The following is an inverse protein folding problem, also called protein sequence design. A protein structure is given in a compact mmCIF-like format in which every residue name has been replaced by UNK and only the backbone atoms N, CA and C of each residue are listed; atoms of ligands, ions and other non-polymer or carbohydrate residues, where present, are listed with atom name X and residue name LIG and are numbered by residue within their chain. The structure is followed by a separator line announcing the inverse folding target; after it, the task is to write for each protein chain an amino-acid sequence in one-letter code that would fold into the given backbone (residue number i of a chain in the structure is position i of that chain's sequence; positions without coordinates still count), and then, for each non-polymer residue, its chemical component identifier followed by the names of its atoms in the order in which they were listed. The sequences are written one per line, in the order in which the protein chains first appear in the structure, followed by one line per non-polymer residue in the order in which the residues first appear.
data_IF_903067055914
#
_entry.id   IF_903067055914
#
_cell.length_a   1.000
_cell.length_b   1.000
_cell.length_c   1.000
_cell.angle_alpha   90.00
_cell.angle_beta   90.00
_cell.angle_gamma   90.00
#
_symmetry.space_group_name_H-M   'P 1'
#
loop_
_entity.id
_entity.type
_entity.pdbx_description
1 polymer ?
#
# COMPACT_ATOMS: atom_id res chain seq x y z
N UNK A 1 8.00 5.52 -39.55
CA UNK A 1 7.81 6.28 -38.89
C UNK A 1 9.19 6.43 -38.12
N UNK A 2 9.28 7.59 -37.77
CA UNK A 2 10.87 8.01 -37.03
C UNK A 2 10.58 7.38 -35.45
N UNK A 3 11.93 7.70 -34.98
CA UNK A 3 11.87 8.03 -33.17
C UNK A 3 11.14 9.04 -32.85
N UNK A 4 11.18 10.09 -33.00
CA UNK A 4 10.72 11.69 -32.46
C UNK A 4 9.06 11.75 -32.64
N UNK A 5 8.63 10.53 -33.58
CA UNK A 5 6.62 10.63 -33.88
C UNK A 5 6.58 9.38 -33.30
N UNK A 6 7.40 8.41 -32.67
CA UNK A 6 6.73 7.42 -31.86
C UNK A 6 6.57 7.67 -30.48
N UNK A 7 7.84 8.59 -29.78
CA UNK A 7 7.72 8.78 -28.77
C UNK A 7 6.87 9.47 -28.34
N UNK A 8 6.47 10.48 -29.44
CA UNK A 8 5.38 11.54 -29.08
C UNK A 8 3.92 10.74 -28.98
N UNK A 9 3.66 9.84 -29.54
CA UNK A 9 2.29 8.81 -29.54
C UNK A 9 2.53 8.28 -28.21
N UNK A 10 3.81 7.78 -27.76
CA UNK A 10 3.50 7.58 -26.69
C UNK A 10 3.15 7.87 -24.86
N UNK A 11 4.13 9.27 -25.27
CA UNK A 11 3.85 10.31 -24.36
C UNK A 11 2.37 11.17 -24.19
N UNK A 12 1.81 11.00 -25.23
CA UNK A 12 0.48 11.40 -25.80
C UNK A 12 -0.64 10.45 -25.34
N UNK A 13 -0.04 9.23 -24.89
CA UNK A 13 -0.89 7.61 -24.86
C UNK A 13 -1.98 7.78 -25.37
N UNK A 14 -1.47 7.67 -27.03
CA UNK A 14 -2.41 7.04 -27.78
C UNK A 14 -2.41 6.03 -28.08
N UNK A 15 -3.48 5.05 -28.06
CA UNK A 15 -3.60 3.81 -28.51
C UNK A 15 -2.79 3.79 -30.06
N UNK A 16 -2.64 2.16 -30.47
CA UNK A 16 -2.15 2.47 -32.06
C UNK A 16 -3.23 2.87 -32.64
N UNK A 17 -4.33 2.27 -32.19
CA UNK A 17 -6.35 2.54 -33.45
C UNK A 17 -5.89 3.97 -33.09
N UNK A 18 -6.09 4.97 -32.14
CA UNK A 18 -6.29 6.55 -32.39
C UNK A 18 -4.68 6.91 -33.11
N UNK A 19 -3.40 6.34 -32.93
CA UNK A 19 -2.40 6.89 -33.67
C UNK A 19 -2.35 6.61 -35.04
N UNK A 20 -3.05 5.83 -35.88
CA UNK A 20 -3.35 5.44 -37.11
C UNK A 20 -4.61 6.52 -37.28
N UNK A 21 -5.55 6.65 -36.90
CA UNK A 21 -6.59 7.92 -36.93
C UNK A 21 -6.14 9.45 -36.99
N UNK A 22 -5.40 9.45 -36.11
CA UNK A 22 -4.42 10.53 -35.91
C UNK A 22 -3.23 11.09 -37.36
N UNK A 23 -2.20 10.24 -37.43
CA UNK A 23 -2.02 9.82 -38.63
C UNK A 23 -2.55 10.27 -39.93
N UNK A 24 -3.42 9.28 -40.28
CA UNK A 24 -4.19 9.28 -41.56
C UNK A 24 -4.70 10.86 -41.23
N UNK A 25 -5.37 11.55 -40.77
CA UNK A 25 -5.86 12.93 -40.63
C UNK A 25 -4.75 13.84 -41.21
N UNK A 26 -3.40 13.82 -40.25
CA UNK A 26 -2.94 14.49 -40.33
C UNK A 26 -2.63 14.37 -42.33
N UNK A 27 -1.93 13.09 -42.72
CA UNK A 27 -1.73 12.98 -44.08
C UNK A 27 -2.57 13.30 -45.06
N UNK A 28 -4.00 13.34 -45.05
CA UNK A 28 -4.58 13.98 -45.98
C UNK A 28 -4.99 15.53 -45.43
N UNK A 29 -4.21 16.11 -44.39
CA UNK A 29 -4.54 17.68 -43.87
C UNK A 29 -3.34 18.42 -44.93
N UNK A 30 -2.82 17.61 -45.10
CA UNK A 30 -1.29 17.96 -45.85
C UNK A 30 -1.32 17.89 -47.26
N UNK A 31 -2.81 17.26 -47.55
CA UNK A 31 -2.46 17.13 -49.12
C UNK A 31 -1.60 16.08 -49.75
N UNK A 32 -1.16 15.04 -48.82
CA UNK A 32 -0.62 13.86 -49.01
C UNK A 32 -1.78 12.44 -49.21
N UNK A 33 -1.41 11.59 -50.06
CA UNK A 33 -2.37 10.32 -49.75
C UNK A 33 -1.69 9.30 -48.79
N UNK A 34 -2.68 8.97 -47.94
CA UNK A 34 -2.86 8.37 -46.46
C UNK A 34 -1.96 6.94 -47.27
N UNK A 35 -2.51 6.42 -48.35
CA UNK A 35 -2.15 5.15 -48.64
C UNK A 35 -0.46 4.73 -48.74
N UNK A 36 -0.11 5.94 -49.62
CA UNK A 36 1.68 6.03 -49.65
C UNK A 36 2.52 5.82 -48.34
N UNK A 37 1.57 5.68 -47.23
CA UNK A 37 2.54 5.51 -45.59
C UNK A 37 2.09 4.51 -45.02
N UNK A 38 3.11 4.12 -44.69
CA UNK A 38 2.72 2.81 -43.59
C UNK A 38 2.36 3.02 -41.99
N UNK A 39 0.82 3.75 -42.24
CA UNK A 39 0.22 4.07 -40.96
C UNK A 39 -0.80 3.23 -40.54
N UNK A 40 -1.25 2.29 -41.21
CA UNK A 40 -1.31 1.10 -40.63
C UNK A 40 -1.23 0.85 -39.29
N UNK A 41 -2.71 0.11 -38.55
CA UNK A 41 -2.27 -0.58 -37.14
C UNK A 41 -1.39 -1.23 -36.97
N UNK A 42 -0.79 -2.00 -37.77
CA UNK A 42 -0.22 -3.12 -37.71
C UNK A 42 1.79 -2.97 -38.18
N UNK A 43 1.34 -1.53 -38.78
CA UNK A 43 2.41 -0.95 -39.14
C UNK A 43 3.29 -0.10 -37.90
N UNK A 44 2.31 0.47 -37.54
CA UNK A 44 2.56 1.43 -36.04
C UNK A 44 2.69 0.73 -35.03
N UNK A 45 2.26 -0.87 -34.65
CA UNK A 45 2.35 -1.03 -33.53
C UNK A 45 3.70 -1.57 -33.76
N UNK A 46 4.36 -2.35 -34.94
CA UNK A 46 5.66 -2.82 -34.96
C UNK A 46 6.69 -2.25 -34.73
N UNK A 47 6.59 -0.92 -35.43
CA UNK A 47 7.62 0.56 -34.98
C UNK A 47 7.55 1.00 -34.05
N UNK A 48 6.51 0.90 -33.20
CA UNK A 48 6.61 1.83 -31.88
C UNK A 48 7.13 0.53 -30.91
N UNK A 49 6.90 -1.05 -31.20
CA UNK A 49 8.44 -1.79 -30.63
C UNK A 49 9.18 -1.99 -30.44
N UNK A 50 9.64 -1.93 -31.75
CA UNK A 50 10.81 -1.62 -32.57
C UNK A 50 11.87 -0.30 -31.78
N UNK A 51 10.94 0.92 -31.58
CA UNK A 51 11.98 1.85 -30.95
C UNK A 51 11.54 1.81 -29.82
N UNK A 52 10.58 1.56 -28.62
CA UNK A 52 10.30 1.16 -27.38
C UNK A 52 12.34 0.30 -27.30
N UNK A 53 11.84 -0.89 -27.84
CA UNK A 53 12.98 -1.78 -27.54
C UNK A 53 14.48 -1.28 -27.67
N UNK A 54 14.91 -0.20 -29.08
CA UNK A 54 15.65 0.38 -28.81
C UNK A 54 16.04 1.25 -28.01
N UNK A 55 15.28 2.41 -27.28
CA UNK A 55 15.33 3.01 -26.34
C UNK A 55 15.50 2.19 -24.66
N UNK A 56 15.09 0.94 -24.17
CA UNK A 56 15.01 0.12 -23.49
C UNK A 56 17.10 -0.24 -23.48
N UNK A 57 17.17 -0.81 -24.58
CA UNK A 57 18.77 -0.74 -24.77
C UNK A 57 19.47 -0.04 -24.53
N UNK A 58 19.12 0.95 -25.37
CA UNK A 58 19.96 2.29 -24.93
C UNK A 58 20.04 3.30 -23.77
N UNK A 59 19.01 2.92 -22.67
CA UNK A 59 19.17 2.89 -21.95
C UNK A 59 20.21 2.18 -21.11
N UNK A 60 19.70 0.80 -20.91
CA UNK A 60 20.71 -0.11 -20.32
C UNK A 60 22.00 0.21 -20.86
N UNK A 61 22.76 0.53 -21.45
CA UNK A 61 23.93 0.89 -22.03
C UNK A 61 24.50 2.22 -21.46
N UNK A 62 23.71 3.24 -21.44
CA UNK A 62 24.06 4.28 -21.29
C UNK A 62 24.55 4.20 -19.67
N UNK A 63 23.82 3.62 -18.86
CA UNK A 63 23.60 3.40 -17.43
C UNK A 63 24.64 2.91 -16.87
N UNK A 64 25.96 3.57 -16.65
CA UNK A 64 27.16 3.19 -16.11
C UNK A 64 27.41 4.04 -15.07
N UNK A 65 26.65 3.80 -13.55
CA UNK A 65 26.92 4.68 -12.76
C UNK A 65 28.47 4.03 -12.05
N UNK A 66 29.02 5.51 -11.57
CA UNK A 66 29.84 5.58 -11.28
C UNK A 66 30.24 5.18 -9.35
N UNK A 67 28.82 5.14 -8.90
CA UNK A 67 28.40 5.56 -7.74
C UNK A 67 28.09 4.70 -7.48
N UNK A 68 27.97 4.18 -5.57
CA UNK A 68 26.97 3.21 -5.33
C UNK A 68 25.91 3.06 -5.04
N UNK A 69 25.32 1.73 -5.35
CA UNK A 69 23.89 1.98 -5.26
C UNK A 69 23.25 1.22 -4.20
N UNK A 70 21.92 1.35 -3.89
CA UNK A 70 21.10 0.44 -3.21
C UNK A 70 19.99 0.01 -3.87
N UNK A 71 19.96 -0.88 -4.12
CA UNK A 71 18.48 -1.77 -5.04
C UNK A 71 16.95 -1.36 -4.22
N UNK A 72 16.00 -0.85 -4.70
CA UNK A 72 14.87 -0.73 -4.34
C UNK A 72 13.99 -1.81 -4.75
N UNK A 73 13.13 -2.32 -3.83
CA UNK A 73 11.73 -2.76 -4.44
C UNK A 73 10.58 -2.78 -3.76
N UNK A 74 9.57 -2.76 -4.29
CA UNK A 74 7.88 -3.26 -3.06
C UNK A 74 6.74 -3.36 -4.32
N UNK A 75 6.22 -4.45 -3.36
CA UNK A 75 5.57 -5.62 -4.44
C UNK A 75 4.22 -4.93 -4.86
N UNK A 76 3.31 -4.72 -5.44
CA UNK A 76 1.85 -4.25 -5.94
C UNK A 76 1.20 -5.00 -6.78
N UNK A 77 0.20 -6.06 -6.03
CA UNK A 77 -1.10 -6.53 -6.98
C UNK A 77 -1.64 -5.32 -8.64
N UNK A 78 -1.37 -5.84 -9.33
CA UNK A 78 -1.97 -4.98 -10.74
C UNK A 78 -2.34 -6.12 -11.51
N UNK A 79 -3.30 -5.51 -12.36
CA UNK A 79 -4.44 -6.13 -13.14
C UNK A 79 -3.22 -6.86 -14.18
N UNK A 80 -3.16 -8.02 -15.02
CA UNK A 80 -2.68 -8.50 -15.95
C UNK A 80 -2.92 -7.90 -16.80
N UNK A 81 -1.88 -8.16 -18.48
CA UNK A 81 -2.25 -7.65 -19.39
C UNK A 81 -3.46 -7.62 -20.41
N UNK A 82 -3.90 -8.83 -19.81
CA UNK A 82 -4.83 -9.53 -20.26
C UNK A 82 -6.39 -8.97 -19.93
N UNK A 83 -6.40 -8.28 -18.42
CA UNK A 83 -7.29 -7.66 -17.94
C UNK A 83 -7.99 -8.97 -17.07
N UNK A 84 -7.82 -10.57 -17.26
CA UNK A 84 -8.47 -11.35 -16.41
C UNK A 84 -7.70 -11.42 -15.43
N UNK A 85 -7.18 -11.40 -14.98
CA UNK A 85 -6.17 -11.70 -13.23
C UNK A 85 -5.69 -10.64 -12.92
N UNK A 86 -5.20 -10.78 -11.75
CA UNK A 86 -4.62 -9.68 -10.67
C UNK A 86 -3.30 -10.51 -10.70
N UNK A 87 -1.73 -9.90 -10.92
CA UNK A 87 -0.47 -9.96 -10.40
C UNK A 87 0.19 -9.90 -10.05
N UNK A 88 1.03 -10.22 -9.17
CA UNK A 88 1.82 -9.58 -8.65
C UNK A 88 3.20 -8.94 -9.33
N UNK A 89 3.53 -7.57 -9.31
CA UNK A 89 4.34 -6.84 -10.06
C UNK A 89 5.54 -6.60 -8.74
N UNK A 90 7.10 -6.47 -9.46
CA UNK A 90 7.85 -5.65 -8.24
C UNK A 90 8.47 -4.73 -9.42
N UNK A 91 8.11 -3.55 -9.23
CA UNK A 91 8.39 -2.50 -9.43
C UNK A 91 10.34 -2.53 -9.03
N UNK A 92 11.24 -2.35 -8.87
CA UNK A 92 12.65 -2.72 -9.45
C UNK A 92 13.37 -0.92 -9.49
N UNK A 93 14.03 -0.63 -8.24
CA UNK A 93 14.50 0.77 -8.64
C UNK A 93 15.85 1.05 -8.05
N UNK A 94 16.58 1.22 -8.57
CA UNK A 94 18.44 1.83 -8.49
C UNK A 94 18.61 3.07 -7.77
N UNK A 95 19.13 3.60 -6.74
CA UNK A 95 19.45 4.96 -6.55
C UNK A 95 20.91 4.95 -5.74
N UNK A 96 21.57 6.08 -6.04
CA UNK A 96 23.14 6.32 -5.45
C UNK A 96 23.10 7.97 -5.75
N UNK A 97 24.11 8.93 -4.88
CA UNK A 97 24.32 9.89 -5.43
C UNK A 97 23.75 10.48 -6.42
N UNK A 98 23.58 11.79 -6.53
CA UNK A 98 22.32 12.10 -7.98
C UNK A 98 22.20 10.78 -8.77
N UNK A 99 21.85 10.25 -8.67
CA UNK A 99 20.98 8.96 -9.61
C UNK A 99 19.80 7.89 -9.44
N UNK A 100 19.04 7.89 -9.90
CA UNK A 100 17.94 6.64 -9.78
C UNK A 100 17.75 6.37 -11.39
N UNK A 101 17.48 4.99 -11.22
CA UNK A 101 16.68 3.95 -12.46
C UNK A 101 15.99 3.08 -12.14
N UNK A 102 14.72 2.98 -12.86
CA UNK A 102 13.92 1.65 -12.79
C UNK A 102 14.66 1.09 -13.40
N UNK A 103 14.66 -0.08 -13.20
CA UNK A 103 15.10 -1.41 -13.79
C UNK A 103 14.09 -2.27 -14.53
N UNK A 104 13.46 -2.08 -13.82
CA UNK A 104 11.95 -2.94 -14.31
C UNK A 104 10.86 -3.14 -13.60
N UNK A 105 9.88 -3.52 -13.85
CA UNK A 105 8.89 -3.95 -13.26
C UNK A 105 7.98 -5.71 -13.53
N UNK A 106 8.80 -6.44 -13.40
CA UNK A 106 8.74 -7.93 -14.03
C UNK A 106 7.51 -8.68 -12.88
N UNK A 107 6.50 -9.13 -13.94
CA UNK A 107 5.74 -9.82 -13.12
C UNK A 107 6.28 -11.06 -12.35
N UNK A 108 5.79 -11.51 -11.01
CA UNK A 108 6.14 -12.53 -9.96
C UNK A 108 4.98 -13.86 -10.12
N UNK A 109 5.92 -14.78 -10.33
CA UNK A 109 4.93 -15.85 -9.78
C UNK A 109 4.44 -16.01 -8.76
N UNK A 110 4.53 -15.56 -7.83
CA UNK A 110 4.15 -15.76 -6.24
C UNK A 110 5.13 -14.41 -5.68
N UNK A 111 4.25 -14.09 -4.31
CA UNK A 111 4.79 -12.79 -3.73
C UNK A 111 5.78 -13.23 -2.89
N UNK A 112 6.90 -15.14 -2.87
CA UNK A 112 7.32 -15.22 -2.01
C UNK A 112 9.18 -15.06 -1.72
N UNK A 113 9.91 -14.68 -1.14
CA UNK A 113 11.02 -14.00 -1.18
C UNK A 113 11.99 -14.49 -1.82
N UNK A 114 12.28 -15.83 -2.40
CA UNK A 114 12.57 -16.84 -3.39
C UNK A 114 12.49 -15.83 -4.81
N UNK A 115 11.30 -15.73 -5.22
CA UNK A 115 10.28 -15.08 -6.66
C UNK A 115 11.08 -13.57 -6.56
N UNK A 116 10.97 -12.89 -5.51
CA UNK A 116 11.26 -11.41 -5.22
C UNK A 116 12.98 -11.48 -5.31
N UNK A 117 14.04 -12.04 -4.89
CA UNK A 117 15.27 -12.20 -5.16
C UNK A 117 15.79 -12.96 -6.15
N UNK A 118 15.30 -13.48 -6.30
CA UNK A 118 15.10 -14.06 -8.02
C UNK A 118 15.29 -12.63 -9.25
N UNK A 119 14.06 -11.90 -9.12
CA UNK A 119 13.28 -10.64 -10.05
C UNK A 119 14.67 -9.41 -10.14
N UNK A 120 15.09 -9.46 -8.50
CA UNK A 120 15.85 -8.67 -8.24
C UNK A 120 17.39 -8.80 -8.79
N UNK A 121 18.08 -9.93 -8.48
CA UNK A 121 19.21 -10.36 -8.73
C UNK A 121 19.08 -10.58 -10.53
N UNK A 122 18.28 -10.86 -10.92
CA UNK A 122 18.05 -11.22 -12.46
C UNK A 122 18.27 -9.57 -13.01
N UNK A 123 17.55 -8.72 -12.61
CA UNK A 123 17.73 -7.32 -13.39
C UNK A 123 18.84 -6.85 -12.53
N UNK A 124 19.47 -6.95 -11.72
CA UNK A 124 20.70 -6.43 -11.38
C UNK A 124 21.95 -6.45 -12.12
N UNK A 125 21.71 -8.03 -12.49
CA UNK A 125 22.66 -8.83 -13.61
C UNK A 125 22.45 -8.14 -14.88
N UNK A 126 21.35 -8.19 -15.39
CA UNK A 126 21.08 -7.60 -16.81
C UNK A 126 21.86 -6.26 -16.81
N UNK A 127 21.42 -5.64 -15.82
CA UNK A 127 22.09 -3.93 -16.09
C UNK A 127 23.47 -4.01 -15.51
N UNK A 128 24.29 -4.70 -15.37
CA UNK A 128 25.50 -4.89 -14.98
C UNK A 128 26.32 -4.34 -14.36
N UNK A 129 25.11 -4.07 -13.32
CA UNK A 129 25.12 -3.14 -12.25
C UNK A 129 25.55 -3.90 -10.56
N UNK A 130 25.50 -5.11 -10.90
CA UNK A 130 25.37 -6.19 -9.61
C UNK A 130 26.66 -5.49 -8.98
N UNK A 131 28.10 -5.34 -9.19
CA UNK A 131 29.29 -4.90 -8.60
C UNK A 131 29.52 -3.47 -7.66
N UNK A 132 28.13 -2.48 -8.23
CA UNK A 132 27.77 -1.41 -7.72
C UNK A 132 27.02 -1.71 -6.37
N UNK A 133 26.13 -2.46 -6.36
CA UNK A 133 25.04 -2.71 -4.96
C UNK A 133 25.85 -2.85 -4.11
N UNK A 134 25.55 -2.10 -2.95
CA UNK A 134 25.70 -2.10 -1.64
C UNK A 134 24.59 -2.30 -0.61
N UNK A 135 23.70 -1.97 -0.75
CA UNK A 135 22.60 -1.78 0.27
C UNK A 135 21.12 -2.35 -1.03
N UNK A 136 20.70 -2.53 0.12
CA UNK A 136 18.78 -2.76 -0.26
C UNK A 136 17.58 -2.29 0.58
N UNK A 137 16.98 -1.85 -0.54
CA UNK A 137 15.69 -0.70 0.18
C UNK A 137 14.86 -1.79 0.35
N UNK A 138 13.74 -2.11 1.18
CA UNK A 138 12.65 -2.99 1.03
C UNK A 138 11.42 -2.85 2.30
N UNK A 139 10.51 -3.33 2.19
CA UNK A 139 9.44 -3.52 3.16
C UNK A 139 9.24 -4.83 4.06
N UNK A 140 9.16 -4.53 5.59
CA UNK A 140 9.34 -5.31 6.23
C UNK A 140 8.79 -6.39 6.52
N UNK A 141 7.86 -7.28 5.52
CA UNK A 141 7.27 -7.80 5.63
C UNK A 141 8.48 -9.46 5.34
N UNK A 142 7.59 -10.31 5.74
CA UNK A 142 8.34 -11.64 6.53
C UNK A 142 9.08 -11.99 5.28
N UNK A 143 8.46 -12.66 3.81
CA UNK A 143 9.10 -12.53 2.25
C UNK A 143 10.49 -11.86 1.93
N UNK A 144 10.86 -10.64 2.71
CA UNK A 144 11.84 -9.91 2.70
C UNK A 144 12.92 -10.16 3.44
N UNK A 145 12.26 -10.43 4.97
CA UNK A 145 13.07 -10.65 6.48
C UNK A 145 13.48 -11.80 6.80
N UNK A 146 12.48 -12.87 6.12
CA UNK A 146 13.10 -14.13 6.69
C UNK A 146 14.85 -14.61 6.75
N UNK A 147 14.63 -15.23 8.12
CA UNK A 147 16.48 -15.55 7.88
C UNK A 147 16.76 -16.53 6.96
N UNK A 148 16.14 -17.44 6.49
CA UNK A 148 16.69 -18.39 5.60
C UNK A 148 16.40 -18.52 4.59
N UNK A 149 14.81 -17.91 4.26
CA UNK A 149 14.42 -17.98 2.84
C UNK A 149 13.77 -16.33 2.74
N UNK A 150 14.17 -15.25 3.19
CA UNK A 150 13.53 -13.86 3.06
C UNK A 150 14.91 -13.43 1.59
N UNK A 151 13.89 -12.67 1.08
CA UNK A 151 14.69 -11.92 -0.27
C UNK A 151 15.59 -11.54 0.10
N UNK A 152 16.12 -10.67 1.23
CA UNK A 152 17.54 -10.12 1.20
C UNK A 152 18.93 -11.20 1.56
N UNK A 153 18.53 -12.33 2.54
CA UNK A 153 19.45 -13.57 3.03
C UNK A 153 19.76 -13.91 1.43
N UNK A 154 18.39 -14.28 0.61
CA UNK A 154 18.70 -15.00 -0.81
C UNK A 154 19.55 -14.14 -1.85
N UNK A 155 19.16 -12.77 -1.93
CA UNK A 155 20.08 -11.82 -2.99
C UNK A 155 21.47 -11.79 -2.22
N UNK A 156 22.06 -11.82 -0.97
CA UNK A 156 22.98 -11.41 -0.60
C UNK A 156 23.97 -13.22 -1.06
N UNK A 157 23.23 -14.51 -0.60
CA UNK A 157 23.79 -15.22 -1.46
C UNK A 157 24.02 -15.79 -2.80
N UNK A 158 22.96 -15.01 -3.62
CA UNK A 158 23.01 -14.87 -5.14
C UNK A 158 24.32 -14.21 -5.50
N UNK A 159 24.65 -12.67 -4.58
CA UNK A 159 25.32 -11.76 -5.28
C UNK A 159 26.97 -11.99 -5.01
N UNK A 160 27.18 -13.13 -3.68
CA UNK A 160 27.97 -13.58 -2.41
C UNK A 160 28.98 -12.41 -1.95
N UNK A 161 27.91 -11.73 -1.13
CA UNK A 161 28.32 -10.66 -0.71
C UNK A 161 28.02 -10.31 0.37
N UNK A 162 28.55 -9.42 1.22
CA UNK A 162 27.02 -9.08 2.35
C UNK A 162 26.77 -7.42 2.00
N UNK A 163 25.67 -7.36 2.20
CA UNK A 163 25.03 -5.97 1.84
C UNK A 163 23.98 -5.47 2.79
N UNK A 164 24.10 -3.76 2.68
CA UNK A 164 23.68 -2.97 4.10
C UNK A 164 21.91 -3.37 3.77
N UNK A 165 21.03 -3.76 4.60
CA UNK A 165 19.61 -3.44 4.56
C UNK A 165 18.98 -2.54 5.21
N UNK A 166 18.40 -2.45 4.48
CA UNK A 166 18.02 -0.60 4.76
C UNK A 166 16.67 -0.82 4.62
N UNK A 167 15.63 -1.59 5.62
CA UNK A 167 14.51 -1.50 6.18
C UNK A 167 13.24 -0.35 5.63
N UNK A 168 12.49 -0.35 5.12
CA UNK A 168 11.41 0.83 5.51
C UNK A 168 11.34 1.51 6.50
N UNK A 169 11.94 2.57 6.78
CA UNK A 169 11.33 3.07 8.16
C UNK A 169 9.83 3.30 8.00
N UNK A 170 9.09 3.89 7.51
CA UNK A 170 7.63 3.80 7.57
C UNK A 170 7.15 2.74 7.20
N UNK A 171 7.49 1.36 7.41
CA UNK A 171 6.63 0.60 7.27
C UNK A 171 7.04 -0.03 8.87
N UNK A 172 8.20 0.34 9.26
CA UNK A 172 8.79 0.30 11.13
C UNK A 172 7.94 1.15 12.18
N UNK A 173 7.63 2.33 11.47
CA UNK A 173 7.03 3.48 11.94
C UNK A 173 5.41 3.03 11.96
N UNK A 174 5.18 2.29 11.11
CA UNK A 174 3.65 1.67 11.22
C UNK A 174 3.88 0.27 12.02
N UNK A 175 4.54 -0.19 12.31
CA UNK A 175 4.41 -1.79 13.30
C UNK A 175 4.32 -1.17 14.57
N UNK A 176 5.22 -0.05 14.94
CA UNK A 176 5.33 0.61 15.98
C UNK A 176 3.87 1.55 16.46
N UNK A 177 3.52 1.91 15.79
CA UNK A 177 1.71 2.30 15.84
C UNK A 177 0.68 1.53 15.92
N UNK A 178 0.94 0.65 15.23
CA UNK A 178 -0.40 -0.28 14.72
C UNK A 178 -0.35 -1.39 16.74
N UNK A 179 1.10 -1.45 17.28
CA UNK A 179 1.35 -2.02 18.27
C UNK A 179 0.72 -1.49 19.53
N UNK A 180 0.59 0.10 19.22
CA UNK A 180 0.23 1.32 20.31
C UNK A 180 -1.32 1.47 19.99
N UNK A 181 -1.96 1.41 18.83
CA UNK A 181 -3.07 1.39 18.73
C UNK A 181 -3.95 0.22 18.90
N UNK A 182 -3.31 -1.21 18.92
CA UNK A 182 -3.83 -2.53 19.95
C UNK A 182 -4.07 -2.59 20.38
N UNK A 183 -2.92 -2.25 21.35
CA UNK A 183 -3.28 -1.94 22.95
C UNK A 183 -4.02 -0.98 23.31
N UNK A 184 -4.47 0.32 22.76
CA UNK A 184 -5.42 1.42 23.34
C UNK A 184 -6.93 0.98 22.94
N UNK A 185 -7.10 0.36 21.88
CA UNK A 185 -8.50 0.09 21.26
C UNK A 185 -8.92 -1.31 20.58
N UNK A 186 -7.87 -2.12 21.03
CA UNK A 186 -8.15 -3.50 20.92
C UNK A 186 -7.92 -4.08 19.26
N UNK A 187 -7.67 -5.47 19.35
CA UNK A 187 -7.52 -6.37 18.13
C UNK A 187 -8.51 -6.46 16.97
N UNK A 188 -8.83 -5.60 16.26
CA UNK A 188 -9.82 -5.71 14.99
C UNK A 188 -9.71 -6.92 13.84
N UNK A 189 -10.32 -7.60 13.59
CA UNK A 189 -10.73 -9.00 13.19
C UNK A 189 -10.78 -8.16 11.39
N UNK A 190 -10.99 -7.37 10.93
CA UNK A 190 -11.42 -6.70 9.83
C UNK A 190 -10.19 -6.02 9.19
N UNK A 191 -10.77 -5.56 7.74
CA UNK A 191 -9.56 -4.29 7.52
C UNK A 191 -9.66 -3.14 7.41
N UNK A 192 -10.73 -3.18 7.84
CA UNK A 192 -10.95 -1.87 9.11
C UNK A 192 -10.94 -1.78 10.27
N UNK A 193 -10.82 -0.54 11.07
CA UNK A 193 -10.85 -0.34 12.62
C UNK A 193 -12.38 0.20 12.55
N UNK A 194 -13.48 -0.79 13.24
CA UNK A 194 -14.88 -0.25 13.78
C UNK A 194 -14.56 1.43 13.99
N UNK A 195 -14.03 1.53 15.15
CA UNK A 195 -14.26 2.97 15.58
C UNK A 195 -13.79 3.70 14.58
N UNK A 196 -13.15 3.62 14.23
CA UNK A 196 -12.35 4.71 12.78
C UNK A 196 -13.90 4.87 11.82
N UNK A 197 -14.22 3.45 11.44
CA UNK A 197 -15.65 3.80 10.44
C UNK A 197 -16.43 4.52 11.10
N UNK A 198 -16.94 4.03 12.45
CA UNK A 198 -18.11 4.54 13.39
C UNK A 198 -17.40 6.31 13.29
N UNK A 199 -16.52 6.48 13.44
CA UNK A 199 -15.61 7.82 13.55
C UNK A 199 -16.35 8.76 12.08
N UNK A 200 -16.11 7.90 11.14
CA UNK A 200 -16.26 8.37 9.59
C UNK A 200 -17.04 8.53 9.46
N UNK A 201 -18.26 7.95 9.67
CA UNK A 201 -19.66 7.71 9.62
C UNK A 201 -20.73 9.30 10.44
N UNK A 202 -20.13 9.03 11.28
CA UNK A 202 -20.33 10.10 12.12
C UNK A 202 -19.92 11.78 11.96
N UNK A 203 -19.03 11.84 10.84
CA UNK A 203 -18.61 12.90 10.81
C UNK A 203 -19.21 13.95 10.51
N UNK A 204 -20.35 14.05 9.84
CA UNK A 204 -21.26 14.99 9.11
C UNK A 204 -21.70 15.57 10.55
N UNK A 205 -21.73 15.12 11.54
CA UNK A 205 -22.56 15.49 13.13
C UNK A 205 -21.56 15.93 13.86
N UNK A 206 -20.99 16.05 13.82
CA UNK A 206 -19.87 16.41 14.47
C UNK A 206 -19.44 18.10 14.69
N UNK A 207 -19.71 18.96 15.44
CA UNK A 207 -19.38 20.18 15.57
C UNK A 207 -17.35 20.92 15.63
N UNK A 208 -16.99 21.09 14.50
CA UNK A 208 -15.53 21.19 14.62
C UNK A 208 -15.62 22.50 15.20
N UNK A 209 -16.14 23.18 15.75
CA UNK A 209 -15.60 23.88 16.83
C UNK A 209 -15.68 23.78 18.29
N UNK A 210 -16.16 22.62 18.64
CA UNK A 210 -15.89 22.06 19.68
C UNK A 210 -15.33 20.86 20.04
N UNK A 211 -13.67 21.18 19.83
CA UNK A 211 -12.63 20.37 20.08
C UNK A 211 -11.80 20.17 21.70
N UNK A 212 -11.43 19.18 22.08
CA UNK A 212 -10.16 19.15 23.05
C UNK A 212 -8.89 18.96 22.28
N UNK A 213 -8.09 19.44 23.31
CA UNK A 213 -7.04 19.35 23.39
C UNK A 213 -5.87 19.22 24.17
N UNK A 214 -5.09 18.80 24.28
CA UNK A 214 -3.98 18.52 25.28
C UNK A 214 -4.43 18.86 26.65
N UNK A 215 -4.23 20.32 26.87
CA UNK A 215 -4.73 20.75 27.97
C UNK A 215 -5.66 20.25 28.39
N UNK A 216 -7.01 20.04 28.10
CA UNK A 216 -8.59 19.16 28.14
C UNK A 216 -8.26 17.69 29.06
N UNK A 217 -6.57 17.76 29.34
CA UNK A 217 -6.77 16.79 30.24
C UNK A 217 -6.73 16.51 31.85
N UNK A 218 -6.56 15.52 32.84
CA UNK A 218 -6.55 16.29 34.18
C UNK A 218 -5.25 16.45 34.16
N UNK A 219 -4.78 17.61 35.22
CA UNK A 219 -3.72 17.25 35.98
C UNK A 219 -2.90 16.32 36.39
N UNK A 220 -1.71 16.48 35.97
CA UNK A 220 -0.44 14.90 36.50
C UNK A 220 -0.81 14.32 35.20
N UNK A 221 -1.27 14.35 34.30
CA UNK A 221 -1.90 12.78 33.28
C UNK A 221 -0.70 13.60 31.78
N UNK A 222 -0.53 14.87 32.46
CA UNK A 222 0.36 15.90 31.06
C UNK A 222 1.80 15.78 31.51
N UNK A 223 2.24 15.93 32.76
CA UNK A 223 3.78 16.33 33.23
C UNK A 223 4.65 15.68 32.12
N UNK A 224 4.69 14.71 31.64
CA UNK A 224 6.04 14.04 30.26
C UNK A 224 5.78 15.01 29.27
N UNK A 225 4.68 15.47 28.68
CA UNK A 225 4.59 16.24 27.93
C UNK A 225 4.16 17.39 27.36
N UNK A 226 3.85 18.16 28.87
CA UNK A 226 3.83 19.62 29.16
C UNK A 226 5.43 20.46 28.21
N UNK A 227 6.39 19.60 28.66
CA UNK A 227 7.61 20.35 29.10
C UNK A 227 8.87 19.93 27.49
N UNK A 228 7.62 19.45 26.46
CA UNK A 228 8.56 19.75 25.30
C UNK A 228 7.00 20.29 23.90
N UNK A 229 6.07 20.92 24.86
CA UNK A 229 5.26 21.05 23.81
C UNK A 229 5.30 22.46 22.88
N UNK A 230 6.49 23.31 23.25
CA UNK A 230 6.99 24.32 22.35
C UNK A 230 7.91 23.81 21.52
N UNK A 231 9.10 23.20 21.95
CA UNK A 231 9.59 22.48 20.84
C UNK A 231 9.05 21.29 19.96
N UNK A 232 7.73 20.78 20.12
CA UNK A 232 7.25 20.10 18.85
C UNK A 232 6.59 21.06 18.10
N UNK A 233 5.65 22.23 18.72
CA UNK A 233 5.37 23.04 17.87
C UNK A 233 5.91 23.47 16.95
N UNK A 234 7.31 24.15 17.34
CA UNK A 234 8.33 24.51 16.34
C UNK A 234 8.46 23.55 15.59
N UNK A 235 8.53 22.07 15.99
CA UNK A 235 9.60 21.44 14.72
C UNK A 235 7.73 21.33 13.39
N UNK A 236 7.02 21.60 14.65
CA UNK A 236 5.62 21.38 13.26
C UNK A 236 5.48 22.21 12.61
N UNK A 237 5.70 23.49 12.76
CA UNK A 237 5.83 25.20 11.88
C UNK A 237 6.86 24.97 11.07
N UNK A 238 7.89 24.59 11.62
CA UNK A 238 9.11 24.62 10.72
C UNK A 238 9.37 23.30 9.23
N UNK A 239 8.35 22.24 10.08
CA UNK A 239 8.01 21.20 8.88
C UNK A 239 6.82 21.49 7.53
N UNK A 240 6.20 22.65 8.39
CA UNK A 240 5.12 22.98 7.50
C UNK A 240 5.69 23.85 6.40
N UNK A 241 6.54 24.62 6.59
CA UNK A 241 7.49 25.64 5.41
C UNK A 241 8.01 24.70 4.56
N UNK A 242 8.65 23.09 5.27
CA UNK A 242 9.42 22.14 4.21
C UNK A 242 8.46 21.45 3.29
N UNK A 243 8.79 20.98 2.13
CA UNK A 243 8.09 20.13 1.05
C UNK A 243 7.44 18.82 2.46
N UNK A 244 6.54 19.26 2.01
CA UNK A 244 5.94 17.48 2.02
C UNK A 244 5.25 16.32 1.55
N UNK A 245 5.73 15.48 1.16
CA UNK A 245 5.77 14.44 0.00
C UNK A 245 4.28 14.13 -0.50
N UNK A 246 3.26 14.48 0.77
CA UNK A 246 1.46 13.58 0.85
C UNK A 246 1.17 14.66 1.67
N UNK A 247 -0.38 14.91 1.18
CA UNK A 247 -1.29 15.62 1.62
C UNK A 247 -1.74 15.49 3.38
N UNK A 248 -1.02 14.26 3.59
CA UNK A 248 -1.76 13.21 5.16
C UNK A 248 -0.55 13.68 6.04
N UNK A 249 1.09 13.88 5.73
CA UNK A 249 1.75 14.73 6.61
C UNK A 249 1.56 15.84 6.97
N UNK A 250 0.98 16.65 5.75
CA UNK A 250 0.79 17.91 6.23
C UNK A 250 -0.20 18.12 7.18
N UNK A 251 -1.69 17.34 6.61
CA UNK A 251 -2.72 16.95 7.84
C UNK A 251 -2.08 16.40 8.69
N UNK A 252 -1.45 15.78 9.35
CA UNK A 252 -0.81 15.22 10.69
C UNK A 252 -0.05 16.35 11.38
N UNK A 253 0.86 17.38 11.27
CA UNK A 253 1.64 18.35 10.96
C UNK A 253 0.55 19.30 11.99
N UNK A 254 -0.42 19.70 11.09
CA UNK A 254 -1.44 20.81 11.45
C UNK A 254 -1.97 20.15 12.50
N UNK A 255 -2.57 18.94 12.47
CA UNK A 255 -3.47 18.19 13.76
C UNK A 255 -2.47 18.28 14.93
N UNK A 256 -1.28 18.45 15.04
CA UNK A 256 -0.56 18.15 15.97
C UNK A 256 -0.09 19.24 16.64
N UNK A 257 -0.25 20.06 15.71
CA UNK A 257 -0.40 21.52 16.33
C UNK A 257 -1.75 22.02 17.04
N UNK A 258 -2.92 21.62 16.62
CA UNK A 258 -3.99 21.99 17.05
C UNK A 258 -4.33 20.72 18.34
N UNK A 259 -2.96 19.73 18.45
CA UNK A 259 -3.51 19.40 19.84
C UNK A 259 -2.88 19.39 21.04
N UNK A 260 -1.76 20.33 20.60
CA UNK A 260 -0.75 20.71 22.08
C UNK A 260 -1.49 22.00 22.10
N UNK A 261 -2.44 22.44 22.01
CA UNK A 261 -3.27 23.77 22.07
C UNK A 261 -2.70 25.11 20.86
N UNK A 262 -1.89 25.02 20.15
CA UNK A 262 -1.65 25.97 19.79
C UNK A 262 -2.42 26.00 17.73
N UNK A 263 -2.45 27.39 17.36
CA UNK A 263 -3.09 27.69 16.09
C UNK A 263 -2.07 27.14 14.55
N UNK A 264 -2.50 26.32 13.94
CA UNK A 264 -1.70 26.57 12.65
C UNK A 264 -1.93 27.70 11.78
N UNK A 265 -0.97 28.12 10.79
CA UNK A 265 -0.83 29.16 9.54
C UNK A 265 -2.09 29.56 9.43
N UNK A 266 -2.82 28.63 8.75
CA UNK A 266 -4.31 29.03 8.58
C UNK A 266 -5.32 29.17 8.64
N UNK A 267 -5.28 29.07 10.27
CA UNK A 267 -6.39 28.76 11.48
C UNK A 267 -6.08 27.68 11.41
N UNK A 268 -7.86 27.28 12.11
CA UNK A 268 -7.53 25.85 12.56
C UNK A 268 -8.62 25.36 11.63
N UNK A 269 -8.63 24.22 11.36
CA UNK A 269 -9.63 23.38 10.41
C UNK A 269 -9.34 21.87 10.39
N UNK A 270 -10.47 21.47 10.41
CA UNK A 270 -10.23 19.79 10.03
C UNK A 270 -11.14 19.27 8.98
N UNK A 271 -9.58 18.71 8.02
CA UNK A 271 -10.18 17.67 6.69
C UNK A 271 -11.54 16.44 7.15
N UNK A 272 -11.99 15.89 6.14
CA UNK A 272 -12.58 14.96 6.45
C UNK A 272 -11.82 13.78 6.84
N UNK A 273 -12.21 12.86 7.24
CA UNK A 273 -11.47 11.38 7.12
C UNK A 273 -11.62 10.61 6.12
N UNK A 274 -10.10 9.86 5.16
CA UNK A 274 -10.67 9.60 4.04
C UNK A 274 -10.19 8.43 3.96
N UNK A 275 -9.94 7.73 3.35
CA UNK A 275 -10.01 6.35 2.98
C UNK A 275 -8.70 5.47 4.57
N UNK A 276 -10.15 4.83 4.84
CA UNK A 276 -9.63 3.37 5.60
C UNK A 276 -8.97 2.39 5.30
N UNK A 277 -7.46 2.30 5.19
CA UNK A 277 -6.44 1.27 4.55
C UNK A 277 -5.83 0.70 5.85
N UNK A 278 -6.04 0.15 6.11
CA UNK A 278 -4.81 -0.64 7.60
C UNK A 278 -3.42 -0.31 7.44
N UNK A 279 -3.32 -0.61 6.06
CA UNK A 279 -1.31 -0.33 5.59
C UNK A 279 -0.68 1.13 5.52
N UNK A 280 -2.12 2.07 5.99
CA UNK A 280 -1.54 3.66 6.08
C UNK A 280 -1.36 4.02 7.38
N UNK A 281 -0.24 3.98 8.05
CA UNK A 281 0.16 4.10 9.40
C UNK A 281 -0.06 6.13 9.38
N UNK A 282 -0.25 6.73 8.65
CA UNK A 282 -0.77 8.13 8.49
C UNK A 282 -2.52 8.13 9.48
N UNK A 283 -3.03 7.22 8.37
CA UNK A 283 -4.74 7.28 8.82
C UNK A 283 -5.15 6.77 10.01
N UNK A 284 -3.79 6.03 10.73
CA UNK A 284 -3.99 5.79 12.21
C UNK A 284 -3.77 6.83 13.16
N UNK A 285 -2.68 7.24 12.66
CA UNK A 285 -2.36 8.89 13.50
C UNK A 285 -3.53 9.97 13.48
N UNK A 286 -3.59 10.06 12.13
CA UNK A 286 -4.81 11.64 12.22
C UNK A 286 -6.56 11.23 12.71
N UNK A 287 -6.78 9.49 12.83
CA UNK A 287 -7.65 9.30 13.03
C UNK A 287 -7.63 9.04 14.77
N UNK A 288 -6.71 8.56 15.38
CA UNK A 288 -6.52 8.76 16.38
C UNK A 288 -6.17 10.12 17.27
N UNK A 289 -5.58 10.97 16.78
CA UNK A 289 -6.00 12.62 16.92
C UNK A 289 -7.14 13.15 16.96
N UNK A 290 -7.82 13.41 15.69
CA UNK A 290 -9.38 13.77 16.03
C UNK A 290 -10.09 12.87 16.80
N UNK A 291 -10.02 11.90 16.51
CA UNK A 291 -10.76 10.68 17.86
C UNK A 291 -11.12 11.65 19.45
N UNK A 292 -9.33 11.92 19.51
CA UNK A 292 -8.87 12.49 20.74
C UNK A 292 -9.81 13.74 21.05
N UNK A 293 -9.47 14.85 20.20
CA UNK A 293 -10.38 15.91 19.96
C UNK A 293 -11.93 16.17 20.40
N UNK A 294 -12.27 15.24 19.23
CA UNK A 294 -13.79 15.53 19.55
C UNK A 294 -14.52 14.17 20.70
N UNK A 295 -13.61 13.57 21.14
CA UNK A 295 -14.16 12.85 22.16
C UNK A 295 -15.34 12.87 23.23
N UNK A 296 -15.49 14.34 23.52
CA UNK A 296 -16.26 14.95 24.23
C UNK A 296 -17.95 14.61 23.07
N UNK A 297 -17.65 14.73 21.72
CA UNK A 297 -18.87 14.46 21.41
C UNK A 297 -19.78 13.27 21.37
N UNK A 298 -18.46 12.13 21.39
CA UNK A 298 -18.83 10.84 21.24
C UNK A 298 -18.74 10.07 22.38
N UNK A 299 -19.82 9.58 22.35
CA UNK A 299 -20.11 8.21 23.24
C UNK A 299 -19.19 6.84 23.11
N UNK A 300 -17.59 7.36 23.64
CA UNK A 300 -16.97 6.09 23.17
C UNK A 300 -17.03 5.11 23.66
N UNK A 301 -17.51 5.33 25.43
CA UNK A 301 -18.28 4.18 26.23
C UNK A 301 -19.44 3.37 25.34
N UNK A 302 -20.04 3.97 24.42
CA UNK A 302 -20.56 2.71 23.60
C UNK A 302 -20.00 2.13 22.37
N UNK A 303 -19.13 2.43 22.48
CA UNK A 303 -17.99 2.09 21.53
C UNK A 303 -17.11 1.37 21.72
N UNK A 304 -16.68 0.63 23.12
CA UNK A 304 -16.04 0.00 23.19
C UNK A 304 -16.72 -1.41 23.54
N UNK A 305 -18.07 -1.22 23.07
CA UNK A 305 -19.12 -3.06 22.80
C UNK A 305 -19.56 -3.18 21.42
N UNK A 306 -19.12 -3.28 20.57
CA UNK A 306 -19.89 -4.17 19.14
C UNK A 306 -18.36 -5.30 19.22
N UNK A 307 -18.39 -6.54 19.89
CA UNK A 307 -17.63 -7.92 19.91
C UNK A 307 -18.27 -8.85 18.42
N UNK A 308 -18.55 -8.37 17.34
CA UNK A 308 -19.82 -8.54 17.17
C UNK A 308 -19.72 -10.30 16.30
N UNK A 309 -18.39 -10.51 16.19
CA UNK A 309 -18.08 -12.08 15.32
C UNK A 309 -17.61 -13.21 15.67
N UNK A 310 -16.15 -12.91 16.75
CA UNK A 310 -15.16 -13.57 16.96
C UNK A 310 -15.39 -14.10 18.41
N UNK A 311 -16.19 -13.68 19.38
CA UNK A 311 -16.35 -13.71 20.90
C UNK A 311 -17.21 -14.99 20.70
N UNK A 312 -18.38 -15.50 19.41
CA UNK A 312 -18.73 -16.39 19.14
C UNK A 312 -18.18 -17.42 18.44
N UNK A 313 -17.06 -17.05 17.63
CA UNK A 313 -16.36 -18.42 17.71
C UNK A 313 -15.48 -19.16 18.23
N UNK A 314 -14.74 -18.18 19.08
CA UNK A 314 -14.40 -18.79 20.68
C UNK A 314 -15.32 -19.82 21.25
N UNK A 315 -16.39 -19.12 21.36
CA UNK A 315 -17.33 -19.91 22.20
C UNK A 315 -17.86 -21.25 21.64
N UNK A 316 -17.90 -21.10 20.13
CA UNK A 316 -17.89 -22.44 19.41
C UNK A 316 -17.03 -23.12 19.68
N UNK A 317 -15.41 -22.62 19.13
CA UNK A 317 -14.43 -23.75 19.67
C UNK A 317 -14.04 -24.09 21.27
N UNK A 318 -14.66 -23.59 21.42
CA UNK A 318 -14.14 -24.20 23.51
C UNK A 318 -15.21 -24.93 23.70
N UNK A 319 -16.55 -25.03 23.25
CA UNK A 319 -17.76 -25.59 23.54
C UNK A 319 -17.67 -27.37 22.54
N UNK A 320 -17.26 -26.85 21.58
CA UNK A 320 -16.85 -28.31 20.15
C UNK A 320 -15.00 -28.82 20.67
N UNK A 321 -14.67 -28.25 21.34
CA UNK A 321 -13.24 -29.02 21.49
C UNK A 321 -13.60 -29.92 23.06
N UNK A 322 -15.22 -29.83 24.16
CA UNK A 322 -15.12 -30.29 24.88
C UNK A 322 -16.13 -32.04 24.76
N UNK A 323 -16.65 -32.00 23.62
CA UNK A 323 -17.25 -32.98 23.59
C UNK A 323 -17.31 -33.54 21.96
N UNK A 324 -16.47 -34.98 22.27
CA UNK A 324 -16.83 -36.14 21.25
C UNK A 324 -15.90 -36.68 20.35
N UNK A 325 -14.29 -37.15 20.94
CA UNK A 325 -13.90 -38.18 21.03
C UNK A 325 -12.12 -37.97 20.19
N UNK A 326 -11.83 -38.81 20.75
CA UNK A 326 -10.45 -38.59 20.64
C UNK A 326 -9.55 -39.41 19.17
N UNK A 327 -10.71 -39.94 18.61
CA UNK A 327 -10.46 -41.11 16.77
C UNK A 327 -9.68 -40.01 15.86
N UNK A 328 -9.41 -40.13 15.30
CA UNK A 328 -8.55 -39.37 13.60
C UNK A 328 -9.35 -40.30 12.26
N UNK A 329 -9.78 -41.33 13.05
CA UNK A 329 -10.32 -41.69 11.53
C UNK A 329 -11.79 -41.46 11.10
N UNK A 330 -12.87 -41.20 12.60
CA UNK A 330 -13.77 -40.59 12.46
C UNK A 330 -14.23 -39.31 12.12
N UNK A 331 -12.81 -38.59 12.28
CA UNK A 331 -12.59 -37.36 11.63
C UNK A 331 -12.60 -36.73 10.18
N UNK A 332 -11.79 -37.79 9.77
CA UNK A 332 -11.95 -37.67 8.38
C UNK A 332 -13.75 -38.11 7.56
N UNK A 333 -14.29 -39.01 8.44
CA UNK A 333 -15.64 -39.17 7.39
C UNK A 333 -16.48 -38.39 8.01
N UNK A 334 -16.44 -37.06 8.89
CA UNK A 334 -17.20 -36.24 8.98
C UNK A 334 -17.07 -35.01 8.33
N UNK A 335 -16.07 -34.53 8.32
CA UNK A 335 -15.48 -33.85 6.92
C UNK A 335 -16.06 -33.96 5.55
N UNK A 336 -15.62 -34.89 5.21
CA UNK A 336 -16.56 -35.33 3.47
C UNK A 336 -17.81 -35.56 3.63
N UNK A 337 -18.23 -35.75 4.79
CA UNK A 337 -20.29 -35.76 4.84
C UNK A 337 -20.49 -34.08 4.70
N UNK A 338 -20.16 -33.22 5.64
CA UNK A 338 -20.36 -31.85 5.59
C UNK A 338 -19.83 -31.24 4.55
N UNK A 339 -18.86 -31.15 3.98
CA UNK A 339 -18.46 -30.56 2.28
C UNK A 339 -19.40 -31.23 1.38
N UNK A 340 -19.64 -32.93 1.40
CA UNK A 340 -20.47 -33.12 0.24
C UNK A 340 -22.11 -32.90 0.27
N UNK A 341 -22.59 -32.47 1.59
CA UNK A 341 -24.04 -31.70 2.11
C UNK A 341 -24.08 -30.35 1.60
N UNK A 342 -23.48 -30.00 1.82
CA UNK A 342 -23.16 -28.17 1.65
C UNK A 342 -22.73 -28.11 -0.60
N UNK A 343 -22.35 -29.18 -0.94
CA UNK A 343 -22.31 -29.31 -2.41
C UNK A 343 -24.14 -29.82 -3.01
N UNK A 344 -24.47 -30.27 -2.19
CA UNK A 344 -25.97 -31.04 -2.59
C UNK A 344 -27.05 -29.96 -2.31
N UNK A 345 -26.95 -29.07 -1.75
CA UNK A 345 -28.05 -28.07 -1.76
C UNK A 345 -27.78 -26.43 -1.95
N UNK A 346 -27.78 -26.20 -3.49
CA UNK A 346 -27.06 -24.54 -3.59
C UNK A 346 -27.99 -23.31 -3.21
N UNK A 347 -27.72 -22.79 -2.60
CA UNK A 347 -27.58 -20.90 -2.82
C UNK A 347 -29.84 -20.80 -2.62
N UNK A 348 -30.55 -20.79 -1.22
CA UNK A 348 -31.57 -20.30 -1.20
C UNK A 348 -31.59 -19.85 0.10
N UNK A 349 -31.83 -18.33 0.13
CA UNK A 349 -32.86 -17.34 1.30
C UNK A 349 -33.03 -18.16 2.38
N UNK A 350 -32.43 -18.07 3.56
CA UNK A 350 -33.20 -18.30 4.86
C UNK A 350 -33.40 -16.70 5.70
N UNK A 351 -34.92 -16.49 5.50
CA UNK A 351 -35.70 -15.52 5.71
C UNK A 351 -35.76 -15.63 7.56
N UNK A 352 -35.69 -14.65 8.35
CA UNK A 352 -35.96 -14.66 10.38
C UNK A 352 -37.22 -15.39 10.81
N UNK A 353 -38.24 -15.60 9.56
CA UNK A 353 -39.90 -16.19 10.38
C UNK A 353 -39.94 -17.46 10.75
N UNK A 354 -38.91 -18.35 10.43
CA UNK A 354 -38.81 -19.69 10.94
C UNK A 354 -38.34 -20.31 11.83
N UNK A 355 -38.47 -19.61 13.15
CA UNK A 355 -37.79 -19.80 14.45
C UNK A 355 -38.81 -19.26 15.75
N UNK A 356 -39.88 -18.96 15.49
CA UNK A 356 -41.43 -18.45 15.81
C UNK A 356 -42.27 -19.77 16.38
N UNK A 357 -41.82 -21.21 15.70
CA UNK A 357 -42.80 -21.94 16.50
C UNK A 357 -41.83 -23.35 16.41
N UNK A 358 -41.02 -23.65 17.52
CA UNK A 358 -40.75 -24.67 18.41
C UNK A 358 -40.19 -24.56 19.48
#
# INVERSE_FOLDING_TARGET
MNEKLSTSLDAAKLSERKSALVLTAVVQAIGQDPEKFNISYSAIRRNRNKNRKRIAIGLKNKFKPNVLLTVHWDGKMLEDITGKTVVDRLPIIVSGEGVAQLLGVPKLPNGTGKSIATAVYDATLAWEINNKVKCLGFDTTSCNTGMNIGACTLIEQKMKKDLLWLACRHHILEIMLEAVVIKCIGRSSGPDILLFKRFKKSWHIICKDDFQTLSSLPAGSTATLSEDNDFLVSFCRKQLEVFQPRDDYKELLELSIIFLGDIPLKGISFKAPAGLHRARWMAKCIYSLKIFMFRSQMDVSKWKHDNDIAERAVALMDEYNKLHTTDEEQKQFLLLTIQNFRQRKGSSNFNKSTLGQL
#
